data_IF_682449843909
#
_entry.id   IF_682449843909
#
_cell.length_a   1.000
_cell.length_b   1.000
_cell.length_c   1.000
_cell.angle_alpha   90.00
_cell.angle_beta   90.00
_cell.angle_gamma   90.00
#
_symmetry.space_group_name_H-M   'P 1'
#
loop_
_entity.id
_entity.type
_entity.pdbx_description
1 polymer ?
#
# COMPACT_ATOMS: atom_id res chain seq x y z
N UNK A 1 -4.64 1.64 14.28
CA UNK A 1 -6.11 1.69 13.91
C UNK A 1 -6.23 -0.05 14.00
N UNK A 2 -7.58 -0.30 14.31
CA UNK A 2 -8.42 -1.33 13.80
C UNK A 2 -8.61 -1.65 13.23
N UNK A 3 -8.75 -2.58 11.97
CA UNK A 3 -9.33 -3.28 10.70
C UNK A 3 -8.71 -2.96 9.67
N UNK A 4 -7.33 -3.22 9.72
CA UNK A 4 -6.08 -3.36 8.61
C UNK A 4 -6.11 -4.74 8.05
N UNK A 5 -6.91 -5.74 8.36
CA UNK A 5 -7.06 -7.15 8.18
C UNK A 5 -8.94 -7.23 7.35
N UNK A 6 -8.93 -7.95 6.26
CA UNK A 6 -10.27 -8.23 5.38
C UNK A 6 -10.00 -9.91 5.00
N UNK A 7 -11.10 -10.23 4.80
CA UNK A 7 -11.61 -11.67 4.82
C UNK A 7 -11.29 -12.37 6.16
N UNK A 8 -11.61 -13.59 5.62
CA UNK A 8 -11.67 -15.21 6.74
C UNK A 8 -10.81 -16.57 6.82
N UNK A 9 -11.09 -16.76 6.19
CA UNK A 9 -10.13 -18.19 5.70
C UNK A 9 -8.98 -17.18 4.49
N UNK A 10 -9.01 -16.72 3.33
CA UNK A 10 -8.19 -15.98 2.91
C UNK A 10 -8.29 -14.53 3.49
N UNK A 11 -7.16 -14.00 4.00
CA UNK A 11 -7.34 -13.11 4.94
C UNK A 11 -5.82 -12.31 4.14
N UNK A 12 -6.22 -10.79 3.88
CA UNK A 12 -5.08 -9.62 3.44
C UNK A 12 -5.22 -9.14 4.64
N UNK A 13 -4.14 -8.64 5.19
CA UNK A 13 -3.66 -7.79 6.60
C UNK A 13 -2.65 -6.32 6.07
N UNK A 14 -2.91 -5.24 5.76
CA UNK A 14 -2.30 -3.97 5.25
C UNK A 14 -1.41 -3.62 5.96
N UNK A 15 -0.40 -3.03 5.74
CA UNK A 15 0.07 -1.76 6.33
C UNK A 15 0.99 -0.67 5.86
N UNK A 16 1.94 0.12 6.04
CA UNK A 16 2.33 1.34 5.60
C UNK A 16 1.56 2.52 5.03
N UNK A 17 2.26 3.36 5.64
CA UNK A 17 1.99 5.28 5.27
C UNK A 17 2.55 5.51 3.66
N UNK A 18 1.80 6.18 3.57
CA UNK A 18 1.93 7.46 1.50
C UNK A 18 3.40 7.95 1.32
N UNK A 19 3.88 8.10 2.78
CA UNK A 19 5.28 8.58 2.78
C UNK A 19 6.52 8.27 3.67
N UNK A 20 6.12 7.05 4.39
CA UNK A 20 6.69 6.10 4.78
C UNK A 20 7.82 5.12 4.25
N UNK A 21 8.83 4.82 4.71
CA UNK A 21 9.32 4.13 3.10
C UNK A 21 8.85 3.06 2.45
N UNK A 22 7.64 2.11 2.85
CA UNK A 22 7.12 1.56 2.29
C UNK A 22 5.40 0.99 2.52
N UNK A 23 4.90 0.39 1.68
CA UNK A 23 3.58 -0.24 1.61
C UNK A 23 3.86 -1.91 1.98
N UNK A 24 2.85 -2.22 2.46
CA UNK A 24 2.76 -3.50 2.49
C UNK A 24 1.59 -4.79 3.21
N UNK A 25 2.15 -5.44 2.55
CA UNK A 25 1.03 -6.49 3.15
C UNK A 25 0.90 -7.77 2.91
N UNK A 26 0.24 -8.62 3.78
CA UNK A 26 0.14 -10.35 4.21
C UNK A 26 -0.68 -10.51 4.18
N UNK A 27 -0.61 -11.60 3.00
CA UNK A 27 -1.86 -12.78 2.67
C UNK A 27 -1.25 -13.77 3.34
N UNK A 28 -2.97 -14.28 3.93
CA UNK A 28 -3.00 -15.85 4.52
C UNK A 28 -3.95 -16.69 4.02
N UNK A 29 -3.57 -17.96 4.06
CA UNK A 29 -4.71 -18.88 3.76
C UNK A 29 -4.80 -19.14 2.06
N UNK A 30 -3.51 -18.67 1.51
CA UNK A 30 -3.52 -19.14 0.35
C UNK A 30 -2.92 -20.94 0.24
N UNK A 31 -3.82 -21.86 -0.82
CA UNK A 31 -3.49 -23.35 -0.52
C UNK A 31 -1.86 -23.21 -0.71
N UNK A 32 -1.16 -24.48 -0.40
CA UNK A 32 0.02 -25.41 -0.79
C UNK A 32 -0.27 -24.97 -2.05
N UNK A 33 1.44 -25.16 -3.40
CA UNK A 33 1.32 -25.67 -4.76
C UNK A 33 0.37 -24.70 -5.49
N UNK A 34 -0.05 -23.42 -5.16
CA UNK A 34 -0.25 -22.54 -6.26
C UNK A 34 0.74 -21.81 -6.78
N UNK A 35 0.66 -21.98 -8.44
CA UNK A 35 1.91 -20.74 -8.87
C UNK A 35 1.82 -20.08 -8.77
N UNK A 36 2.83 -19.45 -8.51
CA UNK A 36 2.74 -17.25 -8.39
C UNK A 36 4.23 -17.40 -8.76
N UNK A 37 3.96 -16.43 -9.22
CA UNK A 37 4.90 -15.77 -9.62
C UNK A 37 4.90 -14.13 -9.13
N UNK A 38 6.18 -13.50 -8.87
CA UNK A 38 6.50 -12.10 -8.55
C UNK A 38 5.98 -10.64 -9.93
N UNK A 39 6.54 -11.72 -10.88
CA UNK A 39 6.02 -10.95 -12.52
C UNK A 39 4.57 -10.45 -12.49
N UNK A 40 3.80 -12.05 -11.81
CA UNK A 40 2.42 -11.92 -12.39
C UNK A 40 1.48 -10.79 -11.67
N UNK A 41 2.43 -10.03 -10.18
CA UNK A 41 1.95 -9.45 -9.40
C UNK A 41 2.04 -8.25 -9.70
N UNK A 42 3.46 -8.04 -10.17
CA UNK A 42 4.39 -6.54 -11.06
C UNK A 42 3.09 -6.21 -12.01
N UNK A 43 2.54 -6.69 -13.06
CA UNK A 43 1.72 -6.57 -13.98
C UNK A 43 0.88 -6.48 -13.50
N UNK A 44 -0.01 -6.15 -12.21
CA UNK A 44 -1.20 -5.81 -12.01
C UNK A 44 -0.85 -4.35 -11.03
N UNK A 45 0.23 -4.27 -10.53
CA UNK A 45 0.50 -3.34 -10.11
C UNK A 45 1.00 -2.19 -11.13
N UNK A 46 1.89 -2.52 -12.05
CA UNK A 46 1.88 -1.71 -13.21
C UNK A 46 0.76 -1.07 -13.98
N UNK A 47 0.00 -2.09 -14.10
CA UNK A 47 -2.07 -1.18 -14.29
C UNK A 47 -2.57 -0.20 -13.50
N UNK A 48 -2.30 -0.44 -11.81
CA UNK A 48 -2.24 0.31 -11.21
C UNK A 48 -1.58 1.68 -11.05
N UNK A 49 -0.95 1.73 -11.22
CA UNK A 49 0.59 2.67 -11.17
C UNK A 49 0.20 4.26 -11.98
N UNK A 50 0.52 5.09 -10.96
CA UNK A 50 -0.28 6.69 -11.45
C UNK A 50 0.86 6.88 -12.57
N UNK A 51 0.57 7.95 -13.61
CA UNK A 51 1.60 8.75 -14.63
C UNK A 51 1.44 8.35 -15.73
N UNK A 52 0.47 7.06 -16.10
CA UNK A 52 -0.01 6.55 -17.03
C UNK A 52 -0.75 7.63 -18.22
N UNK A 53 -1.12 9.04 -17.74
CA UNK A 53 -1.64 9.33 -18.58
C UNK A 53 -1.34 10.99 -18.51
N UNK A 54 -1.76 11.95 -19.32
CA UNK A 54 -1.03 13.67 -18.86
C UNK A 54 -1.93 14.13 -17.57
N UNK A 55 -2.85 13.64 -17.19
CA UNK A 55 -3.99 13.86 -16.28
C UNK A 55 -3.87 13.27 -14.92
N UNK A 56 -3.04 12.42 -14.98
CA UNK A 56 -2.45 12.09 -13.38
C UNK A 56 -1.48 12.76 -12.59
N UNK A 57 -1.16 12.24 -11.52
CA UNK A 57 0.29 12.37 -10.88
C UNK A 57 0.96 12.20 -11.56
N UNK A 58 2.39 13.01 -11.03
CA UNK A 58 3.47 13.41 -12.13
C UNK A 58 4.37 12.50 -11.18
N UNK A 59 4.07 12.01 -9.96
CA UNK A 59 5.19 10.75 -9.30
C UNK A 59 5.01 9.82 -10.33
N UNK A 60 6.58 9.74 -10.32
CA UNK A 60 7.17 8.11 -10.72
C UNK A 60 7.36 6.68 -9.64
N UNK A 61 6.31 6.35 -9.02
CA UNK A 61 7.02 5.81 -7.98
C UNK A 61 6.89 4.29 -8.84
N UNK A 62 7.95 3.56 -8.48
CA UNK A 62 8.12 2.22 -9.58
C UNK A 62 7.46 1.10 -9.20
N UNK A 63 6.83 1.33 -7.93
CA UNK A 63 5.54 0.33 -7.49
C UNK A 63 6.42 -1.12 -7.92
N UNK A 64 7.29 -1.32 -7.56
CA UNK A 64 8.57 -2.59 -7.64
C UNK A 64 7.69 -3.49 -6.49
N UNK A 65 7.28 -4.43 -6.44
CA UNK A 65 6.85 -5.45 -5.36
C UNK A 65 8.08 -6.18 -5.69
N UNK A 66 8.61 -6.83 -4.01
CA UNK A 66 8.87 -7.85 -3.29
C UNK A 66 8.29 -8.92 -2.67
N UNK A 67 8.49 -10.21 -3.15
CA UNK A 67 7.89 -11.22 -2.28
C UNK A 67 9.17 -11.51 -1.11
N UNK A 68 8.47 -11.62 0.12
CA UNK A 68 9.83 -11.84 1.07
C UNK A 68 9.40 -13.67 1.43
N UNK A 69 7.63 -13.26 1.68
CA UNK A 69 7.74 -15.32 2.32
C UNK A 69 6.57 -16.00 1.25
N UNK A 70 6.20 -16.88 1.80
CA UNK A 70 5.11 -18.04 1.41
C UNK A 70 5.37 -18.15 -0.42
N UNK A 71 6.69 -18.13 -1.07
CA UNK A 71 6.91 -19.04 -2.14
C UNK A 71 8.22 -19.41 -2.41
N UNK A 72 7.95 -20.09 -2.61
CA UNK A 72 9.84 -21.12 -2.99
C UNK A 72 9.00 -21.62 -4.55
N UNK A 73 10.21 -21.46 -5.26
CA UNK A 73 10.90 -22.28 -6.95
C UNK A 73 9.05 -21.70 -7.59
N UNK A 74 8.75 -20.80 -7.43
CA UNK A 74 7.41 -20.15 -7.75
C UNK A 74 6.19 -20.76 -7.82
N UNK A 75 6.30 -21.16 -6.29
CA UNK A 75 5.10 -21.84 -6.17
C UNK A 75 4.65 -21.62 -4.49
N UNK A 76 3.38 -21.56 -3.25
CA UNK A 76 2.52 -21.60 -2.64
C UNK A 76 3.49 -22.42 -1.65
N UNK A 77 3.79 -21.71 -0.38
CA UNK A 77 4.33 -22.34 0.50
C UNK A 77 3.07 -23.22 1.33
N UNK A 78 1.60 -22.45 1.31
CA UNK A 78 0.99 -22.62 1.98
C UNK A 78 0.82 -22.15 3.55
N UNK A 79 2.44 -20.87 3.12
CA UNK A 79 2.40 -20.13 4.62
C UNK A 79 1.91 -18.78 4.31
N UNK A 80 1.97 -17.84 5.17
CA UNK A 80 1.89 -16.54 4.87
C UNK A 80 2.59 -15.77 3.31
N UNK A 81 2.50 -15.52 3.07
CA UNK A 81 2.93 -14.30 1.75
C UNK A 81 3.13 -13.08 2.26
N UNK A 82 3.94 -12.12 2.48
CA UNK A 82 4.42 -10.89 3.10
C UNK A 82 5.36 -10.40 1.60
N UNK A 83 4.61 -9.19 1.38
CA UNK A 83 4.97 -8.55 0.11
C UNK A 83 5.04 -6.85 0.62
N UNK A 84 6.36 -6.45 0.09
CA UNK A 84 6.57 -4.84 0.18
C UNK A 84 7.17 -3.98 -1.00
N UNK A 85 6.17 -3.00 -1.18
CA UNK A 85 6.18 -2.32 -2.14
C UNK A 85 7.22 -0.82 -1.71
N UNK A 86 8.62 -0.23 -1.71
CA UNK A 86 9.13 0.66 -1.57
C UNK A 86 8.56 2.20 -2.28
N UNK A 87 8.29 2.73 -1.36
CA UNK A 87 8.13 4.06 -1.85
C UNK A 87 8.92 5.08 -2.13
N UNK A 88 9.39 5.99 -3.51
CA UNK A 88 10.77 6.30 -3.77
C UNK A 88 10.74 7.70 -4.23
N UNK A 89 9.47 8.38 -4.54
CA UNK A 89 9.18 9.60 -4.52
C UNK A 89 8.16 10.36 -3.65
N UNK A 90 8.36 9.98 -2.83
CA UNK A 90 7.61 11.05 -1.32
C UNK A 90 8.06 11.85 -1.27
N UNK A 91 7.00 12.87 -1.82
CA UNK A 91 7.39 14.48 -1.18
C UNK A 91 6.72 15.15 -0.10
N UNK A 92 6.73 15.53 1.01
CA UNK A 92 6.33 15.86 2.30
C UNK A 92 6.30 17.20 2.13
N UNK A 93 7.15 18.30 1.60
CA UNK A 93 7.06 19.38 1.87
C UNK A 93 5.78 20.12 1.18
N UNK A 94 5.22 19.37 -0.12
CA UNK A 94 4.21 20.07 -0.87
C UNK A 94 2.93 19.88 -0.40
N UNK A 95 2.86 19.60 1.42
CA UNK A 95 1.80 19.43 2.06
C UNK A 95 1.93 20.64 3.48
N UNK A 96 3.13 21.08 3.66
CA UNK A 96 3.52 22.19 4.38
C UNK A 96 2.20 23.11 4.23
N UNK A 97 1.51 23.77 3.94
CA UNK A 97 0.56 24.38 3.80
C UNK A 97 -0.82 23.56 5.23
N UNK A 98 -0.89 22.50 4.65
CA UNK A 98 -1.61 22.05 5.50
C UNK A 98 -1.48 21.30 6.97
N UNK A 99 -0.20 21.57 7.71
CA UNK A 99 0.14 21.42 9.29
C UNK A 99 -1.34 21.83 9.75
N UNK A 100 -1.28 23.11 9.71
CA UNK A 100 -2.44 23.18 10.60
C UNK A 100 -3.87 23.33 10.41
N UNK A 101 -4.16 23.36 9.05
CA UNK A 101 -5.50 23.48 8.19
C UNK A 101 -5.38 21.83 8.21
N UNK A 102 -6.56 21.59 8.32
CA UNK A 102 -6.90 19.89 7.36
C UNK A 102 -7.53 20.16 5.85
N UNK A 103 -7.09 20.05 5.05
CA UNK A 103 -8.04 19.65 3.69
C UNK A 103 -9.68 19.58 3.72
N UNK A 104 -10.13 20.28 2.76
CA UNK A 104 -11.12 19.92 2.24
C UNK A 104 -11.38 18.57 1.44
N UNK A 105 -12.64 17.29 2.46
CA UNK A 105 -13.09 16.56 1.73
C UNK A 105 -12.08 15.42 1.65
N UNK A 106 -11.08 15.68 3.06
CA UNK A 106 -10.25 14.67 3.34
C UNK A 106 -9.93 14.14 4.41
N UNK A 107 -9.57 13.08 5.13
CA UNK A 107 -9.42 12.56 6.61
C UNK A 107 -8.58 13.27 7.34
N UNK A 108 -7.81 14.34 6.93
CA UNK A 108 -7.49 15.33 8.02
C UNK A 108 -7.49 15.59 9.53
N UNK A 109 -9.09 15.67 9.51
CA UNK A 109 -9.77 16.25 10.56
C UNK A 109 -10.20 15.00 11.36
N UNK A 110 -10.67 13.98 10.58
CA UNK A 110 -11.44 12.97 11.74
C UNK A 110 -9.98 11.91 12.19
N UNK A 111 -8.72 11.78 11.62
CA UNK A 111 -7.80 11.49 11.95
C UNK A 111 -6.86 12.24 13.24
N UNK A 112 -6.96 13.46 13.30
CA UNK A 112 -6.60 14.30 14.12
C UNK A 112 -7.78 14.51 15.11
N UNK A 113 -8.83 13.99 15.42
CA UNK A 113 -9.57 14.41 16.14
C UNK A 113 -10.13 13.16 17.01
N UNK A 114 -9.68 11.79 15.75
CA UNK A 114 -9.92 10.52 16.32
C UNK A 114 -8.40 9.68 17.15
N UNK A 115 -7.22 9.78 17.20
CA UNK A 115 -6.22 9.76 17.50
C UNK A 115 -4.53 10.99 18.20
N UNK A 116 -5.31 12.48 18.30
CA UNK A 116 -4.87 13.34 18.55
C UNK A 116 -3.65 13.79 17.92
N UNK A 117 -3.51 13.02 16.55
CA UNK A 117 -2.48 13.53 15.67
C UNK A 117 -2.68 13.02 14.17
N UNK A 118 -2.13 13.57 13.26
CA UNK A 118 -2.12 12.80 12.01
C UNK A 118 -0.75 13.10 11.18
N UNK A 119 -0.75 12.06 10.10
CA UNK A 119 0.27 12.10 9.32
C UNK A 119 0.11 13.59 8.34
N UNK A 120 1.13 14.45 8.61
CA UNK A 120 0.29 15.61 8.07
C UNK A 120 1.35 15.61 6.30
N UNK A 121 2.20 14.86 6.29
CA UNK A 121 3.02 14.97 5.22
C UNK A 121 2.59 14.47 4.12
N UNK A 122 1.03 13.85 3.76
CA UNK A 122 0.75 13.71 2.98
C UNK A 122 -0.77 13.18 3.09
N UNK A 123 -1.22 11.93 2.82
CA UNK A 123 -2.71 11.12 3.98
C UNK A 123 -2.10 10.28 4.32
N UNK A 124 -1.37 10.16 4.32
CA UNK A 124 -1.01 9.07 6.02
C UNK A 124 -1.40 7.21 5.47
N UNK A 125 -1.76 6.99 6.06
CA UNK A 125 -2.73 5.66 6.33
C UNK A 125 -4.01 5.68 5.52
N UNK A 126 -4.91 6.87 4.82
CA UNK A 126 -5.87 7.07 4.46
C UNK A 126 -5.75 7.68 3.12
N UNK A 127 -4.61 7.16 2.47
CA UNK A 127 -3.87 7.92 1.12
C UNK A 127 -4.12 6.86 -0.12
N UNK A 128 -4.82 7.08 -0.85
CA UNK A 128 -4.95 6.35 -2.35
C UNK A 128 -3.56 5.36 -2.19
N UNK A 129 -2.66 5.31 -1.79
CA UNK A 129 -0.99 4.71 -2.03
C UNK A 129 -1.60 3.47 -1.56
N UNK A 130 -2.38 3.14 -0.65
CA UNK A 130 -3.18 2.81 -0.11
C UNK A 130 -3.52 0.99 -0.47
N UNK A 131 -3.68 1.63 -2.07
CA UNK A 131 -5.04 0.43 -2.70
C UNK A 131 -3.45 -0.07 -3.27
N UNK A 132 -2.23 0.02 -3.23
CA UNK A 132 -1.30 -1.04 -3.76
C UNK A 132 -1.47 -1.90 -3.31
N UNK A 133 -0.96 -2.18 -2.17
CA UNK A 133 -1.46 -3.61 -0.99
C UNK A 133 -2.25 -4.13 -1.73
N UNK A 134 -3.84 -3.87 -1.93
CA UNK A 134 -5.02 -4.36 -2.49
C UNK A 134 -4.60 -5.11 -4.02
N UNK A 135 -3.87 -4.39 -4.62
CA UNK A 135 -3.71 -5.12 -5.89
C UNK A 135 -2.69 -6.06 -5.55
N UNK A 136 -1.47 -5.79 -4.67
CA UNK A 136 -0.34 -6.96 -4.56
C UNK A 136 -1.23 -8.72 -3.84
N UNK A 137 -2.15 -8.33 -3.25
CA UNK A 137 -3.12 -8.97 -2.46
C UNK A 137 -3.83 -10.55 -3.65
#
# INVERSE_FOLDING_TARGET
MNGNRFGRLFQLTTYGESHGDAMGVTVSGVPAGVELNEEAIQAQLDRRKPGQSMITTSRGEPDEVVVNSGVQDGYTTGTPIGMVIQNKDARSGKYEPYVTAPRPSHGDYTYSAKFGTRNWGGGGRSSARETVNWVAA
#
